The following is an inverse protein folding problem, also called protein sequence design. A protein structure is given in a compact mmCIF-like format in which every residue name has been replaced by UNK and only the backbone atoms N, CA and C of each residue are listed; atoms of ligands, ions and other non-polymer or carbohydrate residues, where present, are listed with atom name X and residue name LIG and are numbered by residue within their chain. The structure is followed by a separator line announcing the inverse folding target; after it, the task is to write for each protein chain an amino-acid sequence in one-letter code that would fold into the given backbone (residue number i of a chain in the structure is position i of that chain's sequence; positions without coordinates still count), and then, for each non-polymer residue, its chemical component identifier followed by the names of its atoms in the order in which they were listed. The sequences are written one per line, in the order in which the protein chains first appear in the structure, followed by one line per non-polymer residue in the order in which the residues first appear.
data_IF_704327139839
#
_entry.id   IF_704327139839
#
_cell.length_a   1.000
_cell.length_b   1.000
_cell.length_c   1.000
_cell.angle_alpha   90.00
_cell.angle_beta   90.00
_cell.angle_gamma   90.00
#
_symmetry.space_group_name_H-M   'P 1'
#
loop_
_entity.id
_entity.type
_entity.pdbx_description
1 polymer ?
#
# COMPACT_ATOMS: atom_id res chain seq x y z
N UNK A 1 -8.33 6.88 9.53
CA UNK A 1 -8.18 6.34 7.83
C UNK A 1 -7.85 5.04 7.88
N UNK A 2 -6.59 4.44 7.79
CA UNK A 2 -6.21 2.93 7.56
C UNK A 2 -7.11 1.89 8.39
N UNK A 3 -7.16 2.27 9.56
CA UNK A 3 -7.80 1.10 10.57
C UNK A 3 -9.32 1.11 9.61
N UNK A 4 -9.93 2.22 9.46
CA UNK A 4 -11.49 2.72 8.95
C UNK A 4 -11.37 1.79 7.68
N UNK A 5 -10.25 1.54 6.66
CA UNK A 5 -10.48 0.78 5.86
C UNK A 5 -10.39 -0.41 5.42
N UNK A 6 -9.90 -0.70 6.23
CA UNK A 6 -9.36 -1.88 6.73
C UNK A 6 -10.68 -2.94 7.85
N UNK A 7 -11.30 -2.11 8.61
CA UNK A 7 -12.14 -2.48 8.99
C UNK A 7 -13.12 -2.49 8.47
N UNK A 8 -13.47 -1.67 7.68
CA UNK A 8 -15.08 -1.55 6.76
C UNK A 8 -14.87 -2.73 5.27
N UNK A 9 -13.85 -2.67 4.92
CA UNK A 9 -13.57 -3.84 4.13
C UNK A 9 -13.42 -5.27 4.77
N UNK A 10 -13.09 -5.84 5.54
CA UNK A 10 -12.42 -6.52 6.42
C UNK A 10 -11.01 -7.11 5.95
N UNK A 11 -10.16 -6.45 5.64
CA UNK A 11 -9.02 -6.70 4.91
C UNK A 11 -7.92 -7.07 5.81
N UNK A 12 -7.12 -8.53 5.29
CA UNK A 12 -6.13 -8.85 6.22
C UNK A 12 -4.69 -7.50 5.83
N UNK A 13 -4.21 -6.59 6.77
CA UNK A 13 -2.70 -6.18 6.38
C UNK A 13 -1.86 -6.95 5.39
N UNK A 14 -1.07 -7.99 6.02
CA UNK A 14 -0.22 -8.91 5.24
C UNK A 14 -0.73 -8.90 3.94
N UNK A 15 -1.68 -8.88 3.63
CA UNK A 15 -1.97 -9.23 2.13
C UNK A 15 -2.44 -7.88 1.19
N UNK A 16 -2.30 -7.13 1.65
CA UNK A 16 -2.57 -5.49 1.23
C UNK A 16 -1.47 -5.32 0.36
N UNK A 17 -1.33 -4.43 -0.69
CA UNK A 17 -0.81 -3.71 -1.41
C UNK A 17 -0.90 -1.94 -1.34
N UNK A 18 -0.85 -0.92 -0.60
CA UNK A 18 -0.45 -0.29 -0.47
C UNK A 18 0.18 0.89 -1.69
N UNK A 19 -0.16 1.69 -2.45
CA UNK A 19 0.73 2.36 -3.44
C UNK A 19 0.48 3.82 -3.35
N UNK A 20 1.44 4.74 -2.80
CA UNK A 20 0.88 6.44 -2.91
C UNK A 20 2.48 7.05 -2.98
N UNK A 21 2.39 8.33 -3.10
CA UNK A 21 3.37 9.31 -3.32
C UNK A 21 3.79 9.74 -2.36
N UNK A 22 3.19 10.13 -1.75
CA UNK A 22 3.46 10.54 -0.17
C UNK A 22 4.30 9.34 0.19
N UNK A 23 5.89 9.71 1.19
CA UNK A 23 6.45 9.05 1.96
C UNK A 23 6.21 8.51 3.51
N UNK A 24 5.12 9.51 4.17
CA UNK A 24 4.60 9.83 5.59
C UNK A 24 3.12 8.67 5.46
N UNK A 25 2.57 8.60 3.86
CA UNK A 25 1.68 7.61 3.80
C UNK A 25 2.05 6.32 3.74
N UNK A 26 3.07 6.33 3.31
CA UNK A 26 3.48 4.88 2.95
C UNK A 26 4.04 4.31 4.21
N UNK A 27 5.28 5.09 5.01
CA UNK A 27 5.61 4.89 6.07
C UNK A 27 4.63 4.61 7.75
N UNK A 28 3.34 5.06 7.76
CA UNK A 28 2.07 4.90 8.28
C UNK A 28 1.19 3.36 8.04
N UNK A 29 1.41 3.20 6.68
CA UNK A 29 0.63 1.99 6.04
C UNK A 29 1.77 0.67 6.50
N UNK A 30 2.68 0.89 6.25
CA UNK A 30 3.62 -0.43 6.66
C UNK A 30 3.90 -0.46 8.38
N UNK A 31 3.39 0.63 9.17
CA UNK A 31 3.45 0.60 10.33
C UNK A 31 2.31 -0.59 11.08
N UNK A 32 1.23 -0.64 10.17
CA UNK A 32 0.04 -1.64 10.11
C UNK A 32 -0.06 -2.49 9.56
N UNK A 33 1.31 -3.39 9.29
CA UNK A 33 1.44 -4.34 8.26
C UNK A 33 1.51 -4.22 7.10
N UNK A 34 1.03 -3.30 6.26
CA UNK A 34 1.08 -3.23 4.90
C UNK A 34 1.66 -3.44 4.03
N UNK A 35 2.05 -4.51 3.17
CA UNK A 35 3.51 -3.37 2.15
C UNK A 35 2.66 -2.31 1.76
N UNK A 36 3.65 -1.19 1.44
CA UNK A 36 3.74 -0.06 1.01
C UNK A 36 4.71 0.25 -0.04
N UNK A 37 4.47 1.38 -0.84
CA UNK A 37 5.46 1.40 -2.40
C UNK A 37 5.16 3.05 -2.73
N UNK A 38 6.53 3.56 -1.87
CA UNK A 38 6.21 5.40 -2.62
C UNK A 38 6.18 5.46 -4.41
N UNK A 39 5.27 5.50 -4.55
CA UNK A 39 5.76 6.04 -6.29
C UNK A 39 5.66 7.47 -6.42
N UNK A 40 6.74 7.46 -7.51
CA UNK A 40 6.78 8.80 -8.05
C UNK A 40 6.58 9.17 -9.50
N UNK A 41 6.18 8.29 -9.99
CA UNK A 41 6.13 7.82 -11.67
C UNK A 41 4.75 6.80 -11.70
N UNK A 42 4.11 6.60 -13.16
CA UNK A 42 2.57 5.67 -13.49
C UNK A 42 3.58 4.04 -13.76
N UNK A 43 5.20 4.45 -14.59
CA UNK A 43 6.08 3.22 -14.45
C UNK A 43 6.18 2.64 -13.36
N UNK A 44 6.70 2.97 -12.26
CA UNK A 44 6.54 2.35 -10.74
C UNK A 44 5.32 1.41 -10.51
N UNK A 45 4.44 2.53 -10.93
CA UNK A 45 3.12 1.31 -10.45
C UNK A 45 2.53 0.10 -11.18
N UNK A 46 3.02 -0.12 -12.87
CA UNK A 46 3.41 -0.69 -13.24
C UNK A 46 4.12 -2.10 -12.77
N UNK A 47 5.61 -1.30 -12.69
CA UNK A 47 6.39 -2.48 -12.32
C UNK A 47 6.41 -3.18 -10.98
N UNK A 48 5.87 -2.43 -10.05
CA UNK A 48 5.51 -3.15 -8.42
C UNK A 48 4.50 -4.34 -9.18
N UNK A 49 3.22 -3.96 -9.83
CA UNK A 49 2.04 -4.78 -9.97
C UNK A 49 2.31 -5.74 -10.67
N UNK A 50 3.55 -5.74 -11.58
CA UNK A 50 3.90 -7.25 -12.68
C UNK A 50 4.55 -7.96 -11.54
N UNK A 51 4.89 -7.42 -10.49
CA UNK A 51 5.93 -8.42 -9.89
C UNK A 51 5.11 -9.22 -8.51
N UNK A 52 3.59 -9.05 -8.64
CA UNK A 52 2.60 -9.95 -8.40
C UNK A 52 1.97 -10.74 -9.26
N UNK A 53 2.56 -11.13 -10.39
CA UNK A 53 1.82 -11.72 -11.75
C UNK A 53 2.99 -12.88 -11.72
#
# INVERSE_FOLDING_TARGET
MFEEIIGKYCLDPATCVFLNDMEDNTNAAEKLGIKAYQVKKRSDVVDILKSYS
#
